data_IF_824289594668
#
_entry.id   IF_824289594668
#
_cell.length_a   1.000
_cell.length_b   1.000
_cell.length_c   1.000
_cell.angle_alpha   90.00
_cell.angle_beta   90.00
_cell.angle_gamma   90.00
#
_symmetry.space_group_name_H-M   'P 1'
#
loop_
_entity.id
_entity.type
_entity.pdbx_description
1 polymer ?
#
# COMPACT_ATOMS: atom_id res chain seq x y z
N UNK A 1 9.06 -63.89 -40.11
CA UNK A 1 8.38 -62.98 -39.49
C UNK A 1 8.05 -63.24 -37.93
N UNK A 2 8.68 -63.40 -36.99
CA UNK A 2 8.29 -63.67 -35.21
C UNK A 2 7.61 -63.20 -34.93
N UNK A 3 5.97 -63.03 -34.64
CA UNK A 3 5.23 -61.97 -33.97
C UNK A 3 5.15 -62.39 -32.45
N UNK A 4 6.14 -61.25 -31.63
CA UNK A 4 6.04 -61.07 -30.02
C UNK A 4 5.21 -61.19 -29.58
N UNK A 5 4.49 -62.04 -28.82
CA UNK A 5 3.43 -61.94 -27.97
C UNK A 5 3.73 -61.53 -26.95
N UNK A 6 3.59 -59.67 -26.45
CA UNK A 6 3.17 -59.17 -25.68
C UNK A 6 2.36 -59.50 -24.55
N UNK A 7 2.93 -60.47 -23.50
CA UNK A 7 2.40 -61.12 -22.24
C UNK A 7 1.28 -59.39 -21.72
N UNK A 8 0.75 -59.42 -22.04
CA UNK A 8 -0.45 -58.62 -21.04
C UNK A 8 -0.87 -59.22 -19.75
N UNK A 9 -0.32 -58.72 -19.05
CA UNK A 9 -0.96 -58.62 -17.40
C UNK A 9 -1.92 -57.96 -16.81
N UNK A 10 -2.72 -57.97 -16.85
CA UNK A 10 -4.04 -57.20 -16.47
C UNK A 10 -3.97 -57.03 -14.97
N UNK A 11 -4.41 -55.86 -15.07
CA UNK A 11 -3.97 -55.33 -13.57
C UNK A 11 -5.36 -56.21 -12.15
N UNK A 12 -4.56 -56.62 -11.19
CA UNK A 12 -5.50 -56.66 -10.11
C UNK A 12 -6.49 -55.95 -9.69
N UNK A 13 -7.39 -57.05 -9.19
CA UNK A 13 -8.37 -55.91 -8.26
C UNK A 13 -7.74 -55.23 -6.96
N UNK A 14 -6.83 -55.65 -6.80
CA UNK A 14 -6.43 -55.81 -5.13
C UNK A 14 -5.15 -54.38 -6.06
N UNK A 15 -4.48 -54.04 -6.45
CA UNK A 15 -3.70 -53.12 -7.60
C UNK A 15 -4.53 -51.60 -7.78
N UNK A 16 -5.61 -51.90 -8.59
CA UNK A 16 -6.12 -51.04 -8.64
C UNK A 16 -6.93 -50.20 -7.47
N UNK A 17 -7.55 -50.99 -6.57
CA UNK A 17 -7.49 -50.40 -5.21
C UNK A 17 -6.91 -49.87 -4.53
N UNK A 18 -5.37 -49.99 -4.50
CA UNK A 18 -4.38 -49.97 -4.11
C UNK A 18 -4.15 -48.40 -4.43
N UNK A 19 -4.15 -48.54 -5.84
CA UNK A 19 -3.93 -47.37 -6.73
C UNK A 19 -4.58 -45.70 -6.03
N UNK A 20 -6.06 -46.45 -6.49
CA UNK A 20 -7.38 -45.49 -5.91
C UNK A 20 -6.88 -44.64 -4.73
N UNK A 21 -6.06 -45.79 -3.74
CA UNK A 21 -6.47 -45.38 -2.50
C UNK A 21 -4.93 -44.31 -1.91
N UNK A 22 -3.80 -44.72 -3.00
CA UNK A 22 -2.71 -43.85 -3.06
C UNK A 22 -3.26 -42.46 -3.93
N UNK A 23 -4.07 -42.27 -4.83
CA UNK A 23 -4.63 -41.40 -5.55
C UNK A 23 -5.55 -40.13 -4.76
N UNK A 24 -6.52 -41.16 -3.65
CA UNK A 24 -7.06 -39.78 -3.00
C UNK A 24 -6.11 -38.98 -1.80
N UNK A 25 -5.15 -39.91 -1.81
CA UNK A 25 -4.14 -39.47 -0.57
C UNK A 25 -3.30 -38.05 -0.95
N UNK A 26 -2.72 -38.57 -2.35
CA UNK A 26 -2.26 -37.28 -3.03
C UNK A 26 -2.73 -36.24 -3.51
N UNK A 27 -4.37 -36.23 -3.82
CA UNK A 27 -5.32 -35.38 -4.47
C UNK A 27 -5.57 -34.75 -3.09
N UNK A 28 -5.71 -34.99 -1.43
CA UNK A 28 -6.24 -34.55 -0.68
C UNK A 28 -4.81 -33.39 -0.15
N UNK A 29 -3.63 -33.96 -0.15
CA UNK A 29 -2.18 -33.36 -0.38
C UNK A 29 -2.49 -31.96 -0.67
N UNK A 30 -2.70 -32.27 -2.13
CA UNK A 30 -2.40 -31.51 -2.73
C UNK A 30 -3.37 -29.97 -2.74
N UNK A 31 -4.64 -30.35 -2.44
CA UNK A 31 -5.68 -29.45 -2.55
C UNK A 31 -5.30 -28.81 -1.08
N UNK A 32 -4.56 -29.02 0.16
CA UNK A 32 -4.22 -28.62 1.19
C UNK A 32 -2.97 -27.63 1.05
N UNK A 33 -2.03 -27.82 0.08
CA UNK A 33 -0.71 -26.95 -0.18
C UNK A 33 -1.82 -26.05 -1.19
N UNK A 34 -2.74 -26.06 -1.90
CA UNK A 34 -3.13 -24.98 -2.84
C UNK A 34 -3.69 -23.82 -1.82
N UNK A 35 -4.83 -24.52 -0.84
CA UNK A 35 -6.01 -23.49 0.06
C UNK A 35 -4.20 -23.33 0.82
N UNK A 36 -3.12 -23.44 1.28
CA UNK A 36 -2.25 -22.63 2.25
C UNK A 36 -1.77 -21.70 1.79
N UNK A 37 -1.07 -21.80 0.31
CA UNK A 37 -0.35 -20.67 -0.90
C UNK A 37 -1.66 -19.73 -1.12
N UNK A 38 -2.67 -19.61 -0.90
CA UNK A 38 -3.41 -18.99 -1.57
C UNK A 38 -3.71 -17.93 0.04
N UNK A 39 -4.04 -18.83 1.09
CA UNK A 39 -3.82 -17.86 2.38
C UNK A 39 -2.73 -16.84 2.78
N UNK A 40 -1.29 -17.76 2.35
CA UNK A 40 -0.18 -17.27 2.48
C UNK A 40 -0.01 -15.74 1.76
N UNK A 41 -0.70 -16.00 0.44
CA UNK A 41 -0.58 -14.58 -0.85
C UNK A 41 -1.77 -13.50 0.01
N UNK A 42 -2.56 -13.78 0.22
CA UNK A 42 -3.55 -12.51 0.89
C UNK A 42 -2.99 -12.35 1.86
N UNK A 43 -2.51 -13.32 3.40
CA UNK A 43 -1.43 -12.18 4.75
C UNK A 43 -0.20 -11.34 4.60
N UNK A 44 0.30 -12.04 2.96
CA UNK A 44 1.49 -11.03 2.75
C UNK A 44 0.88 -9.81 1.46
N UNK A 45 -0.23 -10.02 0.83
CA UNK A 45 -0.80 -8.69 0.41
C UNK A 45 -1.09 -7.83 1.31
N UNK A 46 -1.93 -8.17 2.72
CA UNK A 46 -2.22 -7.30 3.45
C UNK A 46 -1.58 -6.71 4.52
N UNK A 47 -0.23 -7.61 4.45
CA UNK A 47 1.11 -6.77 5.47
C UNK A 47 1.98 -5.47 4.69
N UNK A 48 2.13 -5.97 3.34
CA UNK A 48 2.56 -5.22 2.28
C UNK A 48 1.51 -4.00 2.15
N UNK A 49 0.03 -3.97 2.11
CA UNK A 49 -1.35 -2.83 2.22
C UNK A 49 -0.48 -1.61 3.80
N UNK A 50 -0.67 -2.16 4.86
CA UNK A 50 -0.17 -2.23 6.09
C UNK A 50 0.85 -0.69 5.98
N UNK A 51 2.17 -1.56 5.40
CA UNK A 51 3.37 -1.20 5.42
C UNK A 51 3.61 0.08 4.80
N UNK A 52 2.80 0.29 3.54
CA UNK A 52 2.97 1.56 2.25
C UNK A 52 1.83 2.59 3.39
N UNK A 53 0.75 1.77 3.81
CA UNK A 53 -0.19 2.98 4.75
C UNK A 53 0.48 3.65 6.01
N UNK A 54 1.31 2.89 6.63
CA UNK A 54 2.32 3.37 7.92
C UNK A 54 3.55 4.04 7.22
N UNK A 55 3.91 3.24 5.80
CA UNK A 55 5.42 4.34 5.55
C UNK A 55 4.78 6.01 5.18
N UNK A 56 4.13 5.68 4.25
CA UNK A 56 2.96 7.10 3.90
C UNK A 56 2.91 8.37 5.07
N UNK A 57 1.99 7.58 5.78
CA UNK A 57 1.49 8.49 6.51
C UNK A 57 2.58 8.76 7.76
N UNK A 58 3.68 8.07 8.07
CA UNK A 58 4.86 8.52 9.21
C UNK A 58 5.41 9.34 8.25
N UNK A 59 5.89 9.41 7.13
CA UNK A 59 6.50 10.56 6.55
C UNK A 59 6.00 11.77 6.56
N UNK A 60 4.55 12.15 6.21
CA UNK A 60 3.80 13.28 5.89
C UNK A 60 3.70 13.45 7.82
N UNK A 61 3.29 12.75 8.39
CA UNK A 61 3.60 12.80 9.56
C UNK A 61 4.44 13.66 10.47
N UNK A 62 5.87 13.20 10.09
CA UNK A 62 7.48 13.76 10.67
C UNK A 62 7.37 15.19 10.23
N UNK A 63 6.72 15.42 8.62
CA UNK A 63 7.10 16.59 7.86
C UNK A 63 6.07 17.19 8.42
N UNK A 64 4.72 17.03 8.76
CA UNK A 64 3.85 17.75 8.97
C UNK A 64 3.77 19.07 10.50
N UNK A 65 4.72 17.65 11.15
CA UNK A 65 5.21 18.52 13.14
C UNK A 65 5.99 19.44 12.71
N UNK A 66 6.81 19.43 11.52
CA UNK A 66 7.68 20.61 11.47
C UNK A 66 7.13 21.90 10.66
N UNK A 67 5.71 21.56 10.26
CA UNK A 67 5.69 22.67 9.47
C UNK A 67 4.99 23.68 10.25
N UNK A 68 4.96 25.03 9.84
CA UNK A 68 4.67 26.06 10.03
C UNK A 68 3.44 26.60 9.52
N UNK A 69 3.16 26.48 8.17
CA UNK A 69 2.05 26.49 7.05
C UNK A 69 1.17 25.36 6.70
N UNK A 70 0.70 25.15 6.24
CA UNK A 70 -0.15 24.17 5.92
C UNK A 70 -1.05 23.96 4.84
N UNK A 71 -0.76 24.26 3.42
CA UNK A 71 -1.50 24.21 2.84
C UNK A 71 -2.26 23.36 2.01
N UNK A 72 -3.79 22.92 1.59
CA UNK A 72 -3.83 21.88 0.81
C UNK A 72 -4.58 22.23 -0.30
N UNK A 73 -5.09 21.78 -0.90
CA UNK A 73 -5.68 22.12 -2.54
C UNK A 73 -7.23 21.59 -2.28
N UNK A 74 -8.15 22.60 -2.77
CA UNK A 74 -9.96 22.43 -2.89
C UNK A 74 -10.03 21.32 -3.69
N UNK A 75 -9.49 20.31 -4.12
CA UNK A 75 -9.76 18.95 -4.64
C UNK A 75 -10.26 18.29 -3.85
N UNK A 76 -11.03 17.13 -3.83
CA UNK A 76 -11.65 16.36 -3.12
C UNK A 76 -11.08 15.43 -2.30
N UNK A 77 -9.60 15.47 -2.95
CA UNK A 77 -8.38 14.72 -2.04
C UNK A 77 -7.61 15.56 -1.30
N UNK A 78 -7.62 16.81 -1.17
CA UNK A 78 -6.91 17.53 -0.64
C UNK A 78 -5.36 17.80 -1.27
N UNK A 79 -4.96 16.60 -2.39
CA UNK A 79 -3.41 16.79 -2.90
C UNK A 79 -3.34 17.82 -4.11
N UNK A 80 -2.55 18.57 -4.50
CA UNK A 80 -1.18 18.65 -3.20
C UNK A 80 -1.08 19.22 -2.22
N UNK A 81 -0.76 18.61 -1.14
CA UNK A 81 -0.51 19.16 -0.08
C UNK A 81 1.15 19.38 -0.15
N UNK A 82 0.74 20.57 0.35
CA UNK A 82 2.05 21.45 0.88
C UNK A 82 2.43 22.00 2.63
N UNK A 83 3.77 21.45 2.56
CA UNK A 83 4.02 21.76 4.07
C UNK A 83 5.68 22.61 3.96
N UNK A 84 5.14 24.11 4.93
CA UNK A 84 6.11 24.94 4.48
C UNK A 84 6.68 25.13 6.08
N UNK A 85 8.09 25.31 6.34
CA UNK A 85 8.63 25.83 7.80
C UNK A 85 10.27 26.08 7.73
N UNK A 86 10.77 27.10 8.60
CA UNK A 86 11.72 28.01 8.58
C UNK A 86 12.48 26.81 9.43
N UNK A 87 13.99 26.64 9.32
CA UNK A 87 14.74 26.26 10.97
C UNK A 87 14.91 27.38 11.56
N UNK A 88 14.93 27.18 12.64
CA UNK A 88 15.16 27.86 14.23
C UNK A 88 16.66 28.72 14.21
N UNK A 89 17.91 27.79 13.75
CA UNK A 89 19.16 28.09 13.58
C UNK A 89 19.89 28.64 12.66
N UNK A 90 19.39 28.64 11.30
CA UNK A 90 20.16 28.95 10.53
C UNK A 90 19.19 29.75 9.31
N UNK A 91 17.83 30.02 9.67
CA UNK A 91 17.08 30.16 8.88
C UNK A 91 16.41 29.99 7.81
N UNK A 92 16.79 28.13 7.45
CA UNK A 92 16.90 27.38 6.49
C UNK A 92 15.26 27.28 5.87
N UNK A 93 14.63 27.56 5.04
CA UNK A 93 13.51 27.39 4.79
C UNK A 93 13.29 26.19 3.94
N UNK A 94 12.29 25.51 4.28
CA UNK A 94 11.73 24.05 3.27
C UNK A 94 10.21 24.39 3.41
N UNK A 95 10.25 23.66 1.64
CA UNK A 95 9.18 23.20 1.23
C UNK A 95 9.08 22.21 0.89
N UNK A 96 7.98 21.15 1.37
CA UNK A 96 7.75 19.76 1.16
C UNK A 96 6.27 20.24 0.52
N UNK A 97 5.86 19.31 -0.53
CA UNK A 97 4.73 18.92 -1.38
C UNK A 97 4.63 17.79 -1.57
N UNK A 98 3.18 16.92 -1.41
CA UNK A 98 2.71 15.78 -1.83
C UNK A 98 2.07 15.84 -2.59
N UNK A 99 2.27 14.76 -3.51
CA UNK A 99 1.17 14.57 -4.67
C UNK A 99 1.17 13.14 -5.17
N UNK A 100 0.16 12.99 -5.38
CA UNK A 100 -0.71 11.49 -6.19
C UNK A 100 0.11 11.39 -7.82
N UNK A 101 0.75 10.53 -7.79
CA UNK A 101 1.41 10.74 -9.38
C UNK A 101 1.23 8.69 -9.96
N UNK A 102 1.49 9.27 -11.04
CA UNK A 102 1.80 7.49 -11.29
C UNK A 102 0.58 7.05 -11.33
N UNK A 103 -0.74 7.11 -11.80
CA UNK A 103 -2.18 6.79 -11.60
C UNK A 103 -2.11 5.31 -12.49
N UNK A 104 -2.50 3.97 -12.05
CA UNK A 104 -2.58 2.83 -12.59
C UNK A 104 -3.89 2.54 -12.17
N UNK A 105 -5.25 2.53 -13.23
CA UNK A 105 -6.44 2.21 -12.31
C UNK A 105 -6.62 3.48 -11.23
N UNK A 106 -6.78 2.66 -9.98
CA UNK A 106 -7.50 3.18 -8.95
C UNK A 106 -6.30 3.84 -8.15
N UNK A 107 -4.88 2.57 -8.69
CA UNK A 107 -3.42 3.11 -7.71
C UNK A 107 -2.56 4.29 -7.93
N UNK A 108 -2.04 4.88 -7.53
CA UNK A 108 -1.50 6.22 -7.50
C UNK A 108 0.11 5.59 -6.50
N UNK A 109 1.02 6.42 -6.30
CA UNK A 109 2.13 6.59 -5.60
C UNK A 109 2.05 7.76 -5.18
N UNK A 110 2.84 8.11 -3.64
CA UNK A 110 2.44 9.10 -3.36
C UNK A 110 4.21 9.72 -3.16
N UNK A 111 4.38 10.93 -4.36
CA UNK A 111 5.42 11.35 -4.16
C UNK A 111 5.61 12.29 -2.93
N UNK A 112 7.02 12.75 -2.52
CA UNK A 112 7.27 13.77 -1.68
C UNK A 112 8.63 14.56 -2.91
N UNK A 113 8.30 15.81 -3.10
CA UNK A 113 9.07 16.52 -3.09
C UNK A 113 9.69 17.55 -2.33
N UNK A 114 10.93 18.03 -2.25
CA UNK A 114 11.64 18.91 -1.25
C UNK A 114 12.10 20.13 -1.56
N UNK A 115 11.73 20.94 -1.62
CA UNK A 115 12.94 22.31 -1.63
C UNK A 115 13.31 22.88 -0.55
N UNK A 116 14.36 23.22 -0.73
CA UNK A 116 15.29 23.75 0.46
C UNK A 116 15.74 25.07 -0.27
N UNK A 117 15.89 26.14 0.66
CA UNK A 117 15.97 27.78 0.39
C UNK A 117 15.67 27.80 -1.47
N UNK A 118 14.66 27.73 -1.37
CA UNK A 118 14.14 27.65 -3.00
C UNK A 118 15.27 27.26 -4.32
N UNK A 119 16.05 26.00 -4.12
CA UNK A 119 17.06 25.28 -4.80
C UNK A 119 16.57 24.30 -5.48
N UNK A 120 17.23 23.04 -6.00
CA UNK A 120 16.95 22.30 -6.78
C UNK A 120 15.81 21.77 -6.48
N UNK A 121 14.36 20.66 -6.82
CA UNK A 121 13.84 20.08 -5.82
C UNK A 121 14.11 18.76 -5.46
N UNK A 122 14.11 17.94 -4.50
CA UNK A 122 14.80 16.57 -4.44
C UNK A 122 13.02 16.00 -4.37
N UNK A 123 13.39 15.09 -5.48
CA UNK A 123 11.66 14.31 -5.67
C UNK A 123 11.82 12.59 -4.79
N UNK A 124 11.31 12.27 -3.75
CA UNK A 124 10.90 10.77 -3.38
C UNK A 124 9.90 10.18 -3.43
N UNK A 125 10.14 8.91 -4.09
CA UNK A 125 8.18 8.21 -3.96
C UNK A 125 8.07 7.41 -2.13
N UNK A 126 7.20 8.15 -1.64
CA UNK A 126 7.11 7.61 0.04
C UNK A 126 6.31 6.54 -0.04
N UNK A 127 5.66 6.50 -1.02
CA UNK A 127 3.92 5.00 -0.82
C UNK A 127 3.71 4.91 -1.94
N UNK A 128 3.27 3.90 -2.09
CA UNK A 128 2.61 2.96 -3.50
C UNK A 128 1.75 2.21 -3.28
N UNK A 129 0.69 2.12 -4.23
CA UNK A 129 -0.28 1.10 -4.02
C UNK A 129 -1.43 2.00 -3.38
N UNK A 130 -1.23 3.51 -3.15
CA UNK A 130 -2.01 4.37 -2.51
C UNK A 130 -3.55 4.11 -3.23
N UNK A 131 -4.36 3.85 -2.75
CA UNK A 131 -5.71 3.70 -3.83
C UNK A 131 -6.94 4.76 -3.55
N UNK A 132 -7.45 5.22 -4.61
CA UNK A 132 -7.95 6.26 -4.55
C UNK A 132 -9.69 5.90 -5.42
N UNK A 133 -10.33 5.09 -4.49
CA UNK A 133 -11.71 4.42 -4.87
C UNK A 133 -12.55 5.50 -4.81
N UNK A 134 -13.81 5.03 -5.80
CA UNK A 134 -14.80 6.00 -6.15
C UNK A 134 -16.21 6.72 -4.55
N UNK A 135 -15.62 6.36 -3.49
CA UNK A 135 -16.38 6.05 -2.19
C UNK A 135 -15.66 6.12 -1.24
N UNK A 136 -16.21 7.44 0.09
CA UNK A 136 -15.58 7.18 1.63
C UNK A 136 -15.80 5.99 2.13
N UNK A 137 -15.12 5.62 3.30
CA UNK A 137 -13.61 6.04 3.67
C UNK A 137 -12.62 5.50 2.90
N UNK A 138 -12.72 5.07 1.86
CA UNK A 138 -11.48 4.25 1.16
C UNK A 138 -10.51 4.97 0.21
N UNK A 139 -10.94 6.21 0.10
CA UNK A 139 -10.24 7.52 -0.27
C UNK A 139 -8.88 8.05 0.37
N UNK A 140 -7.82 8.44 -0.37
CA UNK A 140 -7.02 8.61 -0.13
C UNK A 140 -6.76 10.50 0.41
N UNK A 141 -6.98 10.81 0.96
CA UNK A 141 -7.66 12.18 1.40
C UNK A 141 -6.47 13.39 2.65
N UNK A 142 -6.27 13.86 1.94
CA UNK A 142 -5.84 15.55 3.36
C UNK A 142 -6.94 16.29 3.50
N UNK A 143 -7.36 17.02 4.40
CA UNK A 143 -8.18 17.98 4.50
C UNK A 143 -7.45 18.63 6.21
N UNK A 144 -7.13 19.95 6.02
CA UNK A 144 -6.86 21.06 7.00
C UNK A 144 -8.34 21.90 7.30
N UNK A 145 -7.83 21.81 8.64
CA UNK A 145 -9.09 22.38 9.70
C UNK A 145 -8.11 23.81 10.17
N UNK A 146 -8.21 24.96 9.69
CA UNK A 146 -7.97 25.98 10.07
C UNK A 146 -8.73 26.63 11.61
N UNK A 147 -9.98 26.11 12.21
CA UNK A 147 -10.31 26.54 13.47
C UNK A 147 -9.27 26.15 14.47
N UNK A 148 -9.14 24.70 14.32
CA UNK A 148 -8.65 23.56 15.10
C UNK A 148 -7.16 23.65 15.06
N UNK A 149 -6.58 23.89 13.81
CA UNK A 149 -5.11 23.82 13.59
C UNK A 149 -4.70 22.15 13.12
N UNK A 150 -5.86 21.16 12.80
CA UNK A 150 -5.38 19.92 12.77
C UNK A 150 -5.61 19.60 11.45
N UNK A 151 -4.52 19.32 11.32
CA UNK A 151 -4.27 17.84 9.36
C UNK A 151 -4.82 17.00 9.66
N UNK A 152 -6.11 16.27 8.93
CA UNK A 152 -6.50 15.12 9.17
C UNK A 152 -6.28 14.34 7.55
N UNK A 153 -5.62 13.19 7.69
CA UNK A 153 -4.79 12.44 6.90
C UNK A 153 -5.64 11.27 6.95
N UNK A 154 -6.60 10.52 5.47
CA UNK A 154 -6.96 9.64 5.13
C UNK A 154 -5.96 8.85 4.53
N UNK A 155 -5.30 8.26 4.58
CA UNK A 155 -4.49 7.39 3.89
C UNK A 155 -5.16 5.56 3.58
N UNK A 156 -5.42 5.09 2.46
CA UNK A 156 -5.96 3.91 1.68
C UNK A 156 -4.94 3.16 0.84
N UNK A 157 -4.56 1.87 1.19
CA UNK A 157 -3.55 1.35 0.41
C UNK A 157 -4.48 -0.05 -0.01
N UNK A 158 -3.80 -0.54 -1.15
CA UNK A 158 -4.83 -1.53 -2.00
C UNK A 158 -3.19 -2.32 -2.42
N UNK A 159 -3.36 -3.70 -2.04
CA UNK A 159 -2.45 -4.50 -2.91
C UNK A 159 -3.02 -6.14 -2.76
N UNK A 160 -3.37 -6.40 -3.96
CA UNK A 160 -4.29 -7.38 -4.84
C UNK A 160 -5.44 -6.99 -4.18
N UNK A 161 -5.87 -8.20 -3.81
CA UNK A 161 -7.74 -7.61 -3.28
C UNK A 161 -7.87 -6.80 -1.94
N UNK A 162 -6.78 -7.26 -1.10
CA UNK A 162 -6.51 -6.48 0.19
C UNK A 162 -6.59 -5.33 0.61
N UNK A 163 -7.56 -4.01 1.14
CA UNK A 163 -7.47 -2.69 1.30
C UNK A 163 -7.06 -1.93 2.69
N UNK A 164 -6.52 -1.57 2.74
CA UNK A 164 -6.20 -1.33 4.16
C UNK A 164 -6.45 0.56 4.30
N UNK A 165 -7.60 1.09 5.10
CA UNK A 165 -7.44 2.60 5.54
C UNK A 165 -7.02 3.25 6.82
N UNK A 166 -6.12 3.96 6.94
CA UNK A 166 -6.09 4.35 8.33
C UNK A 166 -6.52 6.17 8.00
N UNK A 167 -6.66 6.76 9.76
CA UNK A 167 -7.05 7.84 9.54
C UNK A 167 -6.16 8.43 10.73
N UNK A 168 -5.42 9.53 10.24
CA UNK A 168 -4.25 10.16 11.25
C UNK A 168 -4.93 11.79 11.45
N UNK A 169 -4.43 11.94 12.20
CA UNK A 169 -4.64 13.22 13.10
C UNK A 169 -3.55 14.28 13.83
N UNK A 170 -2.88 15.10 13.03
CA UNK A 170 -1.49 15.39 12.96
C UNK A 170 -2.15 17.23 13.25
N UNK A 171 -1.20 17.91 14.55
CA UNK A 171 -0.94 18.83 14.83
C UNK A 171 -0.14 19.51 14.61
N UNK A 172 0.54 19.92 13.43
CA UNK A 172 1.70 20.86 13.44
C UNK A 172 1.57 21.99 14.46
N UNK A 173 2.81 22.54 14.47
CA UNK A 173 3.26 23.70 15.75
C UNK A 173 2.96 24.80 15.09
N UNK A 174 2.57 25.25 16.04
CA UNK A 174 1.83 26.99 16.05
C UNK A 174 2.30 27.90 15.42
N UNK A 175 1.78 28.27 14.32
CA UNK A 175 3.07 29.82 13.84
C UNK A 175 2.68 30.43 14.78
N UNK A 176 4.10 31.16 15.91
CA UNK A 176 3.92 31.91 16.48
C UNK A 176 4.85 33.12 15.75
N UNK A 177 4.02 33.76 15.53
CA UNK A 177 4.22 35.38 14.40
C UNK A 177 4.63 36.21 15.73
#
# INVERSE_FOLDING_TARGET
MKRMHKNQKGLTLVELLVALAILTVVAGATNAVIIQMMQSSRTSAHMVAIRQAQSAAYRINCDALQAQEVKVNNSSSGFPLILNWTTWDAGTTYQVTYNLVNPLGDLYELQREEIVNNGTPLTTIVGQYIYRGPEPPRNTSCRWDNTTYVLTLNITTKAGQEVEARTYKIKPRPYVG
#
